data_IF_637901097941
#
_entry.id   IF_637901097941
#
_cell.length_a   1.000
_cell.length_b   1.000
_cell.length_c   1.000
_cell.angle_alpha   90.00
_cell.angle_beta   90.00
_cell.angle_gamma   90.00
#
_symmetry.space_group_name_H-M   'P 1'
#
loop_
_entity.id
_entity.type
_entity.pdbx_description
1 polymer ?
#
# COMPACT_ATOMS: atom_id res chain seq x y z
N UNK A 1 24.69 7.43 -32.16
CA UNK A 1 23.97 7.00 -33.23
C UNK A 1 22.75 7.30 -32.72
N UNK A 2 21.32 7.90 -32.64
CA UNK A 2 19.94 7.97 -31.38
C UNK A 2 19.23 6.96 -32.29
N UNK A 3 18.82 5.67 -31.76
CA UNK A 3 17.70 5.11 -32.59
C UNK A 3 16.40 5.76 -33.08
N UNK A 4 16.25 5.32 -34.48
CA UNK A 4 14.78 5.60 -34.74
C UNK A 4 14.01 5.33 -34.16
N UNK A 5 12.64 6.31 -34.04
CA UNK A 5 11.29 6.56 -33.78
C UNK A 5 10.71 5.22 -33.58
N UNK A 6 10.77 4.57 -34.85
CA UNK A 6 9.87 3.39 -35.86
C UNK A 6 10.18 1.80 -35.18
N UNK A 7 11.66 2.21 -34.35
CA UNK A 7 12.43 1.24 -34.00
C UNK A 7 12.30 0.95 -32.28
N UNK A 8 11.44 1.66 -31.64
CA UNK A 8 11.12 1.77 -30.08
C UNK A 8 9.65 0.94 -30.62
N UNK A 9 9.25 0.58 -29.26
CA UNK A 9 8.02 -0.04 -28.42
C UNK A 9 7.60 0.06 -27.41
N UNK A 10 6.90 0.09 -26.71
CA UNK A 10 6.11 0.22 -25.84
C UNK A 10 5.91 -1.35 -24.70
N UNK A 11 6.70 -1.70 -23.92
CA UNK A 11 6.62 -2.71 -23.30
C UNK A 11 5.57 -2.68 -21.95
N UNK A 12 4.58 -3.46 -21.71
CA UNK A 12 3.71 -3.12 -20.96
C UNK A 12 3.99 -4.00 -20.08
N UNK A 13 4.09 -3.66 -18.56
CA UNK A 13 3.93 -4.49 -17.57
C UNK A 13 2.81 -5.37 -17.22
N UNK A 14 3.02 -6.49 -17.48
CA UNK A 14 1.84 -7.96 -16.61
C UNK A 14 2.20 -7.80 -15.87
N UNK A 15 0.85 -8.68 -14.97
CA UNK A 15 0.44 -9.07 -13.33
C UNK A 15 -0.03 -10.30 -13.58
N UNK A 16 0.67 -10.94 -13.32
CA UNK A 16 0.49 -12.26 -12.74
C UNK A 16 -1.09 -13.07 -12.43
N UNK A 17 -1.73 -13.21 -12.76
CA UNK A 17 -3.35 -13.45 -12.19
C UNK A 17 -3.61 -14.79 -11.40
N UNK A 18 -2.36 -16.03 -11.50
CA UNK A 18 -2.71 -16.66 -11.00
C UNK A 18 -2.26 -16.58 -9.13
N UNK A 19 -1.34 -16.01 -8.95
CA UNK A 19 -0.60 -15.39 -7.77
C UNK A 19 -1.36 -14.03 -7.07
N UNK A 20 -1.92 -13.28 -8.18
CA UNK A 20 -2.65 -12.19 -7.80
C UNK A 20 -4.17 -12.13 -8.05
N UNK A 21 -5.00 -12.89 -7.56
CA UNK A 21 -5.85 -13.49 -7.16
C UNK A 21 -6.76 -13.81 -6.15
N UNK A 22 -8.27 -13.44 -6.32
CA UNK A 22 -8.95 -12.79 -5.18
C UNK A 22 -9.31 -13.46 -4.01
N UNK A 23 -9.08 -15.24 -4.45
CA UNK A 23 -9.50 -16.61 -4.18
C UNK A 23 -8.50 -16.67 -2.66
N UNK A 24 -7.70 -15.69 -2.77
CA UNK A 24 -6.61 -15.57 -1.66
C UNK A 24 -6.93 -14.39 -0.39
N UNK A 25 -8.06 -13.80 -0.53
CA UNK A 25 -8.74 -12.92 0.18
C UNK A 25 -9.17 -13.86 1.48
N UNK A 26 -7.85 -13.54 2.13
CA UNK A 26 -8.19 -14.09 3.71
C UNK A 26 -8.79 -12.82 5.01
N UNK A 27 -10.03 -13.44 5.67
CA UNK A 27 -10.29 -12.59 6.65
C UNK A 27 -9.30 -12.38 8.09
N UNK A 28 -8.39 -13.37 8.11
CA UNK A 28 -7.48 -12.88 9.22
C UNK A 28 -6.63 -11.68 8.31
N UNK A 29 -5.96 -11.67 7.54
CA UNK A 29 -5.47 -10.54 7.04
C UNK A 29 -6.00 -9.02 7.22
N UNK A 30 -7.68 -9.55 6.71
CA UNK A 30 -8.47 -8.26 6.88
C UNK A 30 -8.64 -7.86 8.10
N UNK A 31 -8.63 -8.95 9.29
CA UNK A 31 -8.64 -8.13 10.58
C UNK A 31 -7.35 -7.41 10.91
N UNK A 32 -6.00 -7.87 10.81
CA UNK A 32 -5.10 -7.82 10.78
C UNK A 32 -4.73 -5.91 10.33
N UNK A 33 -4.74 -5.64 8.77
CA UNK A 33 -5.00 -4.77 8.01
C UNK A 33 -6.10 -3.69 8.94
N UNK A 34 -7.20 -4.09 9.30
CA UNK A 34 -8.08 -2.83 9.46
C UNK A 34 -7.53 -2.71 11.18
N UNK A 35 -6.89 -3.27 11.85
CA UNK A 35 -6.94 -3.16 13.19
C UNK A 35 -7.56 -3.45 14.29
N UNK A 36 -8.03 -4.62 13.57
CA UNK A 36 -9.54 -5.88 14.47
C UNK A 36 -10.83 -5.00 14.04
N UNK A 37 -11.17 -4.07 13.40
CA UNK A 37 -12.57 -3.16 12.68
C UNK A 37 -12.58 -3.54 10.96
N UNK A 38 -13.08 -5.01 10.88
CA UNK A 38 -13.06 -5.45 9.85
C UNK A 38 -14.47 -4.89 8.44
N UNK A 39 -15.54 -4.20 9.17
CA UNK A 39 -16.56 -3.82 8.55
C UNK A 39 -16.04 -2.52 7.91
N UNK A 40 -15.02 -1.73 8.61
CA UNK A 40 -14.55 -0.36 8.10
C UNK A 40 -13.95 -0.51 6.66
N UNK A 41 -13.79 0.53 5.87
CA UNK A 41 -13.33 1.00 4.52
C UNK A 41 -11.63 1.06 4.89
N UNK A 42 -11.40 0.08 4.28
CA UNK A 42 -9.95 0.35 4.90
C UNK A 42 -9.18 0.31 3.10
N UNK A 43 -8.15 1.58 3.27
CA UNK A 43 -6.95 2.30 2.39
C UNK A 43 -6.23 1.35 2.57
N UNK A 44 -5.57 0.84 1.55
CA UNK A 44 -4.20 -0.17 1.35
C UNK A 44 -2.84 0.51 0.55
N UNK A 45 -1.77 0.72 1.04
CA UNK A 45 -0.61 1.28 0.16
C UNK A 45 0.46 -0.10 0.34
N UNK A 46 0.81 -0.75 -0.91
CA UNK A 46 1.33 -1.62 -0.90
C UNK A 46 2.77 -1.31 -1.43
N UNK A 47 3.87 -1.33 -1.15
CA UNK A 47 5.24 -0.70 -1.89
C UNK A 47 6.16 -0.32 -0.90
N UNK A 48 7.28 0.32 -1.24
CA UNK A 48 8.20 0.48 -0.74
C UNK A 48 7.94 2.06 -0.24
N UNK A 49 8.48 2.44 0.80
CA UNK A 49 7.89 3.52 1.49
C UNK A 49 9.00 4.45 1.08
N UNK A 50 8.66 5.53 0.58
CA UNK A 50 9.43 6.55 0.36
C UNK A 50 8.94 7.71 -0.46
N UNK A 51 10.18 8.62 -0.01
CA UNK A 51 9.21 10.17 -0.26
C UNK A 51 8.70 10.41 -0.97
N UNK A 52 9.18 9.71 -2.24
CA UNK A 52 8.47 9.81 -4.26
C UNK A 52 7.04 9.32 -3.81
N UNK A 53 6.70 8.89 -3.48
CA UNK A 53 4.89 8.23 -3.31
C UNK A 53 4.12 8.98 -2.80
N UNK A 54 4.48 10.32 -2.13
CA UNK A 54 3.64 11.02 -1.54
C UNK A 54 2.68 10.81 -0.68
N UNK A 55 2.94 9.86 0.72
CA UNK A 55 2.09 8.89 1.61
C UNK A 55 1.63 10.46 2.42
N UNK A 56 1.74 11.17 2.69
CA UNK A 56 2.27 12.26 3.51
C UNK A 56 0.47 12.81 3.27
N UNK A 57 0.03 12.80 1.70
CA UNK A 57 -1.17 13.11 1.44
C UNK A 57 -2.38 12.07 1.97
N UNK A 58 -1.57 10.64 2.28
CA UNK A 58 -2.99 10.00 3.21
C UNK A 58 -3.65 10.45 4.66
N UNK A 59 -2.22 11.45 5.06
CA UNK A 59 -2.47 11.74 6.33
C UNK A 59 -4.07 12.59 6.33
N UNK A 60 -3.55 13.33 5.22
CA UNK A 60 -5.09 14.71 5.12
C UNK A 60 -6.60 14.03 4.30
N UNK A 61 -6.34 12.72 3.96
CA UNK A 61 -7.21 11.82 3.85
C UNK A 61 -8.03 11.67 4.93
N UNK A 62 -6.92 10.90 5.76
CA UNK A 62 -7.82 9.84 7.33
C UNK A 62 -8.05 11.49 8.44
N UNK A 63 -7.83 12.37 8.34
CA UNK A 63 -7.94 13.75 8.57
C UNK A 63 -9.84 13.99 8.62
N UNK A 64 -10.08 13.87 6.76
CA UNK A 64 -11.62 14.00 6.52
C UNK A 64 -12.74 12.53 6.45
N UNK A 65 -11.99 11.68 7.01
CA UNK A 65 -12.54 10.21 6.87
C UNK A 65 -12.76 9.39 8.21
N UNK A 66 -12.74 9.65 9.28
CA UNK A 66 -12.60 9.24 10.21
C UNK A 66 -12.57 7.67 10.81
N UNK A 67 -13.77 7.06 9.84
CA UNK A 67 -14.25 5.95 9.99
C UNK A 67 -13.33 4.97 8.99
N UNK A 68 -12.25 5.61 8.50
CA UNK A 68 -11.38 5.01 7.41
C UNK A 68 -10.32 3.92 8.06
N UNK A 69 -9.70 2.56 8.44
CA UNK A 69 -8.47 1.80 8.61
C UNK A 69 -7.60 2.27 7.42
N UNK A 70 -6.23 2.51 7.79
CA UNK A 70 -4.97 2.34 6.70
C UNK A 70 -4.10 1.18 7.13
N UNK A 71 -4.06 0.61 6.20
CA UNK A 71 -2.81 -0.47 6.24
C UNK A 71 -1.62 0.36 5.78
N UNK A 72 -0.36 0.37 5.82
CA UNK A 72 0.87 0.61 4.95
C UNK A 72 1.92 -0.55 5.19
N UNK A 73 2.09 -1.48 3.97
CA UNK A 73 2.75 -2.47 3.74
C UNK A 73 4.25 -2.50 3.09
N UNK A 74 5.32 -2.65 3.67
CA UNK A 74 6.58 -2.15 2.93
C UNK A 74 7.32 -1.70 4.32
N UNK A 75 8.68 -1.74 3.30
CA UNK A 75 9.31 -1.28 4.39
C UNK A 75 10.25 0.60 3.16
N UNK A 76 10.86 1.41 4.46
CA UNK A 76 11.76 2.00 3.37
C UNK A 76 12.31 3.16 3.81
N UNK A 77 13.13 4.23 3.63
CA UNK A 77 13.58 5.38 4.37
C UNK A 77 12.58 6.24 4.86
N UNK A 78 11.51 6.44 4.18
CA UNK A 78 10.39 7.05 4.88
C UNK A 78 9.51 6.54 6.05
N UNK A 79 9.80 5.79 6.52
CA UNK A 79 8.80 4.59 7.41
C UNK A 79 9.20 5.30 8.97
N UNK A 80 9.41 5.39 9.11
CA UNK A 80 9.70 6.27 10.41
C UNK A 80 9.50 7.58 10.65
N UNK A 81 9.22 8.35 9.67
CA UNK A 81 8.44 9.56 9.36
C UNK A 81 7.15 9.51 9.44
N UNK A 82 6.50 9.00 8.57
CA UNK A 82 5.18 8.01 8.45
C UNK A 82 4.88 7.74 9.68
N UNK A 83 5.46 7.02 10.63
CA UNK A 83 4.76 6.38 11.95
C UNK A 83 4.64 7.34 13.17
N UNK A 84 5.45 8.29 12.86
CA UNK A 84 5.23 9.61 13.34
C UNK A 84 4.14 10.52 13.09
N UNK A 85 3.84 10.47 11.79
CA UNK A 85 2.63 11.44 11.10
C UNK A 85 1.19 10.71 11.60
N UNK A 86 1.61 9.17 11.39
CA UNK A 86 0.15 8.66 11.59
C UNK A 86 0.24 8.35 12.89
N UNK A 87 0.48 8.99 14.09
CA UNK A 87 0.78 8.57 15.47
C UNK A 87 -0.70 9.17 15.75
N UNK A 88 -1.05 8.10 16.64
CA UNK A 88 -3.03 8.38 17.17
C UNK A 88 -4.09 8.39 16.43
N UNK A 89 -3.11 8.04 14.62
CA UNK A 89 -4.56 7.99 14.03
C UNK A 89 -4.81 6.03 13.90
N UNK A 90 -5.67 5.66 13.27
CA UNK A 90 -6.41 4.31 12.82
C UNK A 90 -5.58 3.54 12.04
N UNK A 91 -4.26 4.17 11.68
CA UNK A 91 -3.03 3.49 10.81
C UNK A 91 -1.99 2.23 11.39
N UNK A 92 -1.78 1.21 10.32
CA UNK A 92 -1.22 -0.43 10.47
C UNK A 92 -0.29 -0.17 9.63
N UNK A 93 1.36 -0.46 10.37
CA UNK A 93 2.27 -1.06 9.54
C UNK A 93 2.74 -2.38 9.88
N UNK A 94 2.61 -2.91 8.75
CA UNK A 94 2.82 -4.42 9.04
C UNK A 94 4.58 -4.62 8.47
N UNK A 95 5.46 -3.87 8.04
CA UNK A 95 6.77 -3.85 7.62
C UNK A 95 6.49 -4.58 6.10
N UNK A 96 7.44 -5.17 5.66
CA UNK A 96 7.49 -5.80 4.52
C UNK A 96 6.98 -7.46 4.68
N UNK A 97 5.94 -7.61 3.95
CA UNK A 97 5.19 -8.93 3.64
C UNK A 97 5.77 -9.71 2.72
N UNK A 98 5.54 -10.94 2.54
CA UNK A 98 6.39 -11.96 2.01
C UNK A 98 5.48 -12.95 1.52
N UNK A 99 5.47 -13.41 0.09
CA UNK A 99 5.08 -14.81 0.01
C UNK A 99 3.76 -14.73 0.00
N UNK A 100 2.49 -15.85 0.87
CA UNK A 100 1.29 -15.84 0.98
C UNK A 100 0.85 -15.27 2.25
N UNK A 101 1.66 -14.36 2.64
CA UNK A 101 1.33 -13.46 3.61
C UNK A 101 0.32 -12.49 3.52
#
# INVERSE_FOLDING_TARGET
RVTAANKIRLWIKGVDSEIFHPQYGSHEMRLRLSNGEPEKPLVVHVGRLGVEKSLDFLKRVMDKLPDVRIALIGDGPYREELEKMFSGMAAVFTGMLQGEE
#
